data_IF_293085731845
#
_entry.id   IF_293085731845
#
_cell.length_a   1.000
_cell.length_b   1.000
_cell.length_c   1.000
_cell.angle_alpha   90.00
_cell.angle_beta   90.00
_cell.angle_gamma   90.00
#
_symmetry.space_group_name_H-M   'P 1'
#
loop_
_entity.id
_entity.type
_entity.pdbx_description
1 polymer ?
#
# COMPACT_ATOMS: atom_id res chain seq x y z
N UNK A 1 13.34 4.68 -10.04
CA UNK A 1 13.45 3.63 -10.41
C UNK A 1 14.03 2.27 -10.10
N UNK A 2 15.36 2.63 -10.00
CA UNK A 2 16.63 1.75 -8.97
C UNK A 2 15.80 1.01 -7.85
N UNK A 3 15.00 2.25 -7.05
CA UNK A 3 14.49 2.04 -5.83
C UNK A 3 13.69 1.16 -5.63
N UNK A 4 12.47 1.07 -6.30
CA UNK A 4 11.91 0.15 -6.64
C UNK A 4 12.14 -1.43 -6.92
N UNK A 5 12.98 -1.54 -7.74
CA UNK A 5 13.52 -2.88 -8.09
C UNK A 5 14.54 -3.48 -6.65
N UNK A 6 15.08 -2.35 -5.72
CA UNK A 6 15.77 -2.85 -4.55
C UNK A 6 14.90 -3.34 -3.40
N UNK A 7 12.99 -2.90 -3.59
CA UNK A 7 12.25 -3.75 -2.78
C UNK A 7 12.68 -5.37 -3.13
N UNK A 8 12.62 -5.67 -1.73
CA UNK A 8 11.98 -7.12 -1.54
C UNK A 8 10.62 -7.85 -2.07
N UNK A 9 10.08 -7.67 -3.52
CA UNK A 9 8.82 -7.41 -3.59
C UNK A 9 7.65 -8.60 -3.49
N UNK A 10 8.45 -9.65 -2.14
CA UNK A 10 7.91 -10.81 -2.12
C UNK A 10 7.00 -10.39 -0.33
N UNK A 11 7.79 -9.61 0.12
CA UNK A 11 7.33 -9.08 1.31
C UNK A 11 6.90 -7.99 1.48
N UNK A 12 6.32 -6.99 0.27
CA UNK A 12 5.83 -5.90 0.33
C UNK A 12 4.29 -6.50 -0.14
N UNK A 13 3.32 -6.36 0.69
CA UNK A 13 2.39 -6.45 0.88
C UNK A 13 1.31 -5.24 0.27
N UNK A 14 2.13 -3.88 -0.04
CA UNK A 14 1.47 -2.60 -0.34
C UNK A 14 2.44 -1.33 -0.52
N UNK A 15 1.89 -0.46 -1.13
CA UNK A 15 3.15 0.91 -1.15
C UNK A 15 2.02 2.41 -1.07
N UNK A 16 2.09 3.16 -0.25
CA UNK A 16 1.51 4.79 -0.21
C UNK A 16 2.80 5.83 -1.21
N UNK A 17 2.35 5.94 -1.74
CA UNK A 17 3.17 7.17 -2.91
C UNK A 17 1.91 8.58 -2.54
N UNK A 18 2.86 9.39 -2.00
CA UNK A 18 2.65 10.67 -1.57
C UNK A 18 2.40 11.68 -3.29
N UNK A 19 2.88 11.70 -4.38
CA UNK A 19 3.15 12.17 -5.96
C UNK A 19 3.31 11.36 -6.22
N UNK A 20 2.02 10.84 -7.35
CA UNK A 20 1.72 9.97 -8.32
C UNK A 20 1.45 10.66 -9.47
N UNK A 21 2.68 11.17 -10.73
CA UNK A 21 2.11 11.99 -11.83
C UNK A 21 1.60 10.26 -12.37
N UNK A 22 1.10 10.64 -13.98
CA UNK A 22 0.67 10.33 -15.15
C UNK A 22 1.59 9.08 -15.37
N UNK A 23 2.99 9.61 -15.61
CA UNK A 23 3.90 8.41 -16.20
C UNK A 23 4.45 8.43 -15.04
N UNK A 24 4.35 7.99 -13.56
CA UNK A 24 5.32 7.53 -12.29
C UNK A 24 5.84 6.05 -13.10
N UNK A 25 7.29 6.13 -13.28
CA UNK A 25 7.81 4.70 -13.70
C UNK A 25 7.30 3.94 -12.16
N UNK A 26 7.63 4.15 -11.08
CA UNK A 26 7.29 3.24 -9.65
C UNK A 26 5.84 2.89 -9.82
N UNK A 27 5.04 3.61 -10.24
CA UNK A 27 3.59 3.40 -10.04
C UNK A 27 3.16 2.04 -11.20
N UNK A 28 4.13 3.03 -12.34
CA UNK A 28 4.06 1.55 -13.36
C UNK A 28 3.97 0.24 -13.25
N UNK A 29 5.78 0.10 -12.51
CA UNK A 29 5.97 -1.12 -12.19
C UNK A 29 5.16 -1.66 -10.92
N UNK A 30 5.06 -1.00 -10.14
CA UNK A 30 4.18 -1.72 -9.07
C UNK A 30 3.31 -2.26 -9.37
N UNK A 31 2.08 -1.88 -10.42
CA UNK A 31 1.11 -2.07 -11.49
C UNK A 31 1.20 -3.30 -12.14
N UNK A 32 2.67 -3.26 -12.88
CA UNK A 32 3.13 -4.77 -13.60
C UNK A 32 3.32 -5.45 -12.63
N UNK A 33 3.74 -5.58 -11.67
CA UNK A 33 4.22 -6.55 -10.33
C UNK A 33 2.72 -6.32 -9.34
N UNK A 34 1.63 -6.56 -9.40
CA UNK A 34 0.72 -6.16 -8.98
C UNK A 34 0.65 -6.56 -7.49
N UNK A 35 1.28 -4.79 -7.23
CA UNK A 35 1.35 -4.23 -6.12
C UNK A 35 0.22 -3.46 -5.69
N UNK A 36 -0.60 -3.56 -4.60
CA UNK A 36 -1.35 -2.53 -4.30
C UNK A 36 -1.03 -1.23 -4.23
N UNK A 37 -1.29 -0.30 -4.68
CA UNK A 37 -0.72 1.44 -4.49
C UNK A 37 -1.40 2.20 -4.30
N UNK A 38 -1.79 2.75 -2.92
CA UNK A 38 -2.27 3.76 -2.16
C UNK A 38 -1.85 5.27 -2.74
N UNK A 39 -2.44 6.32 -3.02
CA UNK A 39 -1.61 7.91 -3.44
C UNK A 39 -2.58 8.51 -2.63
N UNK A 40 -1.81 9.72 -2.33
CA UNK A 40 -3.29 11.32 -1.52
C UNK A 40 -3.08 10.69 -0.01
N UNK A 41 -2.17 9.82 0.45
CA UNK A 41 -1.60 10.32 2.11
C UNK A 41 -0.82 10.99 1.95
N UNK A 42 -0.37 12.04 3.20
CA UNK A 42 0.94 12.16 3.15
C UNK A 42 1.52 11.33 4.20
N UNK A 43 2.85 11.04 3.47
CA UNK A 43 3.89 10.27 4.19
C UNK A 43 4.21 10.77 6.03
N UNK A 44 4.04 11.84 5.93
CA UNK A 44 5.01 12.77 7.58
C UNK A 44 3.06 12.19 8.55
N UNK A 45 1.58 11.99 7.78
CA UNK A 45 0.93 11.63 8.63
C UNK A 45 0.68 10.64 8.85
N UNK A 46 1.35 9.53 7.88
CA UNK A 46 1.14 7.57 8.01
C UNK A 46 2.62 7.21 8.97
N UNK A 47 3.49 8.23 9.08
CA UNK A 47 5.17 7.82 9.67
C UNK A 47 4.86 7.58 11.16
N UNK A 48 4.07 8.26 11.86
CA UNK A 48 3.82 7.73 12.91
C UNK A 48 2.96 6.54 13.58
N UNK A 49 2.97 5.95 12.01
CA UNK A 49 2.26 4.50 12.44
C UNK A 49 2.87 3.33 11.76
N UNK A 50 4.32 3.98 11.97
CA UNK A 50 5.18 3.13 11.00
C UNK A 50 5.63 1.97 12.39
N UNK A 51 5.56 0.50 11.46
CA UNK A 51 6.02 -0.54 12.53
C UNK A 51 4.41 -1.18 13.17
N UNK A 52 3.35 -0.74 12.99
CA UNK A 52 2.25 -1.41 13.05
C UNK A 52 1.48 -2.09 12.09
N UNK A 53 0.98 -3.38 12.84
CA UNK A 53 -0.11 -3.99 11.38
C UNK A 53 -1.25 -3.64 10.65
N UNK A 54 -1.03 -3.29 9.32
CA UNK A 54 -2.12 -2.43 8.81
C UNK A 54 -2.35 -3.42 7.25
N UNK A 55 -3.67 -2.97 6.68
CA UNK A 55 -4.44 -3.34 5.89
C UNK A 55 -4.53 -2.06 4.70
N UNK A 56 -3.97 -2.34 3.78
CA UNK A 56 -4.20 -1.68 2.51
C UNK A 56 -5.03 -2.00 1.39
N UNK A 57 -6.15 -1.44 0.98
CA UNK A 57 -7.44 -1.89 0.23
C UNK A 57 -7.25 -0.28 -0.82
N UNK A 58 -6.32 -0.50 -2.35
CA UNK A 58 -5.79 0.04 -3.23
C UNK A 58 -7.57 0.28 -3.96
N UNK A 59 -8.72 -0.34 -3.79
CA UNK A 59 -10.13 -0.30 -4.92
C UNK A 59 -10.60 0.68 -4.03
N UNK A 60 -10.64 0.77 -3.04
CA UNK A 60 -11.33 1.43 -1.48
C UNK A 60 -10.79 2.82 -1.64
N UNK A 61 -9.22 2.79 -1.38
CA UNK A 61 -8.28 4.10 -1.37
C UNK A 61 -8.60 4.00 0.74
N UNK A 62 -8.36 3.11 1.06
CA UNK A 62 -8.37 3.08 2.36
C UNK A 62 -7.25 2.25 2.85
N UNK A 63 -6.70 2.72 4.43
CA UNK A 63 -5.36 2.38 4.75
C UNK A 63 -5.83 2.08 6.45
N UNK A 64 -6.37 0.86 6.68
CA UNK A 64 -6.75 0.68 8.27
C UNK A 64 -5.67 0.27 9.05
N UNK A 65 -5.22 0.62 10.17
CA UNK A 65 -3.95 0.64 10.76
C UNK A 65 -4.60 0.14 12.21
N UNK A 66 -3.47 -0.85 12.58
CA UNK A 66 -3.77 -1.75 13.67
C UNK A 66 -5.45 -2.49 13.77
N UNK A 67 -6.07 -3.02 12.71
CA UNK A 67 -7.30 -3.33 12.21
C UNK A 67 -7.87 -4.36 13.70
N UNK A 68 -8.56 -4.46 14.15
CA UNK A 68 -8.97 -5.44 15.10
C UNK A 68 -9.80 -6.55 14.47
N UNK A 69 -10.04 -7.73 14.98
CA UNK A 69 -10.56 -8.72 14.31
C UNK A 69 -11.57 -9.09 13.36
N UNK A 70 -12.39 -8.16 13.64
CA UNK A 70 -13.54 -7.38 12.97
C UNK A 70 -13.52 -7.22 11.04
N UNK A 71 -12.35 -6.35 11.71
CA UNK A 71 -11.91 -5.17 10.31
C UNK A 71 -10.83 -6.38 9.31
N UNK A 72 -10.66 -6.99 10.21
CA UNK A 72 -9.24 -8.08 9.80
C UNK A 72 -9.93 -8.91 8.69
N UNK A 73 -11.14 -9.67 9.51
CA UNK A 73 -11.98 -10.64 9.08
C UNK A 73 -12.50 -10.32 7.66
N UNK A 74 -13.03 -8.70 7.49
CA UNK A 74 -13.51 -8.79 6.74
C UNK A 74 -12.70 -8.19 5.57
N UNK A 75 -11.26 -7.78 5.17
CA UNK A 75 -10.76 -7.80 4.73
C UNK A 75 -10.06 -9.58 3.95
N UNK A 76 -9.99 -10.38 4.78
CA UNK A 76 -9.46 -11.42 4.64
C UNK A 76 -10.57 -12.48 3.87
N UNK A 77 -12.02 -11.72 3.70
CA UNK A 77 -13.04 -12.53 3.05
C UNK A 77 -13.15 -11.68 1.72
N UNK A 78 -12.88 -10.46 1.74
CA UNK A 78 -13.13 -9.71 0.52
C UNK A 78 -11.95 -9.43 -0.90
N UNK A 79 -10.62 -10.06 -0.06
CA UNK A 79 -9.28 -10.18 -0.70
C UNK A 79 -9.43 -11.83 -1.84
N UNK A 80 -10.83 -12.28 -1.65
CA UNK A 80 -10.99 -13.86 -1.89
C UNK A 80 -11.34 -13.40 -3.43
#
# INVERSE_FOLDING_TARGET
PSQFLSLDLKNLAGMNLEKTGRTSHTLILARASMIPVLSGLSLDAIARYAGQPAVLDDQCGVLAINPDDAVSGYYQVAQT
#
